data_IF_346934411585
#
_entry.id   IF_346934411585
#
_cell.length_a   1.000
_cell.length_b   1.000
_cell.length_c   1.000
_cell.angle_alpha   90.00
_cell.angle_beta   90.00
_cell.angle_gamma   90.00
#
_symmetry.space_group_name_H-M   'P 1'
#
loop_
_entity.id
_entity.type
_entity.pdbx_description
1 polymer ?
#
# COMPACT_ATOMS: atom_id res chain seq x y z
N UNK A 1 -8.16 -12.82 -1.50
CA UNK A 1 -7.63 -11.66 -2.62
C UNK A 1 -7.49 -12.89 -3.83
N UNK A 2 -8.32 -12.38 -4.24
CA UNK A 2 -8.26 -13.20 -5.81
C UNK A 2 -7.82 -12.15 -7.17
N UNK A 3 -7.36 -12.16 -8.14
CA UNK A 3 -7.17 -11.57 -9.38
C UNK A 3 -8.59 -11.27 -9.93
N UNK A 4 -8.85 -9.82 -10.50
CA UNK A 4 -10.18 -9.61 -11.29
C UNK A 4 -9.91 -10.18 -12.70
N UNK A 5 -10.46 -9.73 -13.43
CA UNK A 5 -9.92 -10.19 -15.42
C UNK A 5 -9.45 -9.23 -15.56
N UNK A 6 -9.07 -8.24 -15.22
CA UNK A 6 -7.85 -7.54 -15.32
C UNK A 6 -6.35 -7.88 -14.21
N UNK A 7 -6.47 -8.79 -14.29
CA UNK A 7 -5.00 -9.25 -13.17
C UNK A 7 -4.74 -8.38 -12.22
N UNK A 8 -5.82 -7.85 -10.88
CA UNK A 8 -5.19 -6.69 -9.91
C UNK A 8 -6.18 -7.77 -8.87
N UNK A 9 -4.74 -7.57 -8.01
CA UNK A 9 -5.67 -8.40 -6.99
C UNK A 9 -6.57 -7.27 -5.90
N UNK A 10 -8.13 -8.36 -5.76
CA UNK A 10 -8.85 -8.04 -5.27
C UNK A 10 -9.94 -8.42 -4.24
N UNK A 11 -10.25 -7.90 -3.09
CA UNK A 11 -10.94 -8.34 -2.41
C UNK A 11 -12.23 -9.07 -2.45
N UNK A 12 -12.10 -10.62 -1.95
CA UNK A 12 -13.61 -11.43 -2.80
C UNK A 12 -14.35 -11.74 -1.57
N UNK A 13 -14.30 -10.40 -0.38
CA UNK A 13 -15.20 -10.94 0.79
C UNK A 13 -15.16 -9.34 1.39
N UNK A 14 -15.75 -9.77 2.91
CA UNK A 14 -15.98 -8.47 3.06
C UNK A 14 -16.81 -6.83 2.51
N UNK A 15 -16.90 -5.91 3.27
CA UNK A 15 -17.48 -4.37 2.48
C UNK A 15 -17.03 -4.14 1.39
N UNK A 16 -15.46 -4.24 0.98
CA UNK A 16 -14.77 -3.73 -0.47
C UNK A 16 -14.77 -4.69 -1.03
N UNK A 17 -15.68 -5.91 -1.02
CA UNK A 17 -15.79 -7.34 -2.30
C UNK A 17 -15.97 -6.47 -3.88
N UNK A 18 -14.99 -7.09 -4.93
CA UNK A 18 -14.94 -6.53 -6.04
C UNK A 18 -14.32 -5.78 -6.12
N UNK A 19 -13.69 -5.10 -5.09
CA UNK A 19 -12.75 -3.84 -5.29
C UNK A 19 -11.37 -4.04 -5.19
N UNK A 20 -10.36 -3.51 -6.17
CA UNK A 20 -8.81 -3.50 -5.76
C UNK A 20 -8.65 -3.49 -4.34
N UNK A 21 -7.55 -3.91 -3.88
CA UNK A 21 -6.72 -3.92 -2.83
C UNK A 21 -6.03 -2.24 -2.78
N UNK A 22 -5.22 -1.93 -3.39
CA UNK A 22 -4.60 -0.69 -4.03
C UNK A 22 -5.44 0.51 -3.86
N UNK A 23 -6.63 0.52 -4.46
CA UNK A 23 -7.83 1.50 -4.31
C UNK A 23 -8.56 1.78 -2.59
N UNK A 24 -8.83 0.46 -2.39
CA UNK A 24 -8.87 0.20 -0.82
C UNK A 24 -8.05 1.16 0.21
N UNK A 25 -6.73 0.83 -0.15
CA UNK A 25 -5.37 1.27 0.72
C UNK A 25 -5.57 2.47 0.50
N UNK A 26 -5.57 2.87 -0.83
CA UNK A 26 -5.73 4.52 -1.10
C UNK A 26 -6.64 5.20 -0.47
N UNK A 27 -7.93 4.72 -0.59
CA UNK A 27 -9.17 5.33 0.28
C UNK A 27 -8.92 5.59 1.48
N UNK A 28 -9.00 4.49 2.18
CA UNK A 28 -8.24 4.26 3.63
C UNK A 28 -7.25 3.43 3.81
N UNK A 29 -6.05 4.49 4.44
CA UNK A 29 -4.62 3.92 4.75
C UNK A 29 -5.28 2.83 6.10
N UNK A 30 -5.77 3.21 6.86
CA UNK A 30 -6.13 2.63 8.22
C UNK A 30 -6.34 1.29 8.16
N UNK A 31 -6.96 0.93 6.81
CA UNK A 31 -7.52 -0.51 6.51
C UNK A 31 -6.42 -1.65 6.60
N UNK A 32 -5.39 -1.39 6.08
CA UNK A 32 -4.46 -2.53 6.10
C UNK A 32 -3.83 -2.45 7.46
N UNK A 33 -3.62 -1.51 8.61
CA UNK A 33 -3.71 -1.58 10.01
C UNK A 33 -4.67 -2.69 10.36
N UNK A 34 -6.06 -2.17 10.92
CA UNK A 34 -7.05 -3.34 10.47
C UNK A 34 -6.79 -4.22 10.24
N UNK A 35 -6.65 -4.85 9.18
CA UNK A 35 -6.80 -6.51 8.93
C UNK A 35 -5.41 -7.09 9.28
N UNK A 36 -4.65 -6.70 9.66
CA UNK A 36 -2.80 -7.30 10.27
C UNK A 36 -3.51 -7.24 11.27
N UNK A 37 -4.30 -6.40 12.20
CA UNK A 37 -4.45 -7.03 13.84
C UNK A 37 -5.73 -7.67 13.60
N UNK A 38 -6.62 -7.56 12.89
CA UNK A 38 -7.59 -8.76 13.12
C UNK A 38 -7.51 -10.01 12.82
N UNK A 39 -8.62 -11.06 12.98
CA UNK A 39 -8.33 -12.94 12.80
C UNK A 39 -8.47 -13.01 11.79
N UNK A 40 -7.40 -12.76 10.50
CA UNK A 40 -7.86 -13.66 9.56
C UNK A 40 -6.51 -14.20 9.15
N UNK A 41 -6.51 -15.46 8.30
CA UNK A 41 -5.70 -15.99 7.94
C UNK A 41 -4.42 -15.68 7.50
N UNK A 42 -3.02 -16.28 8.17
CA UNK A 42 -1.91 -15.40 7.79
C UNK A 42 -1.22 -15.24 6.45
N UNK A 43 -1.92 -15.97 5.20
CA UNK A 43 -2.06 -15.53 3.96
C UNK A 43 -2.10 -14.77 3.24
N UNK A 44 -3.54 -14.17 3.87
CA UNK A 44 -4.00 -12.78 3.53
C UNK A 44 -3.22 -11.97 4.14
N UNK A 45 -3.13 -11.90 5.35
CA UNK A 45 -1.81 -11.01 5.77
C UNK A 45 -0.95 -10.98 5.15
N UNK A 46 -0.35 -11.54 5.11
CA UNK A 46 1.17 -11.65 3.84
C UNK A 46 0.79 -10.97 2.75
N UNK A 47 0.16 -11.20 1.55
CA UNK A 47 -0.29 -10.77 0.72
C UNK A 47 -0.56 -9.09 0.82
N UNK A 48 -1.60 -8.95 1.49
CA UNK A 48 -2.07 -7.29 1.65
C UNK A 48 -0.78 -6.42 2.34
N UNK A 49 0.11 -7.29 2.88
CA UNK A 49 1.36 -6.57 3.14
C UNK A 49 2.23 -6.36 2.22
N UNK A 50 2.52 -7.31 1.59
CA UNK A 50 3.38 -7.25 -0.12
C UNK A 50 2.55 -6.53 -0.83
N UNK A 51 1.36 -6.13 -1.09
CA UNK A 51 0.71 -4.88 -2.15
C UNK A 51 1.21 -3.93 -1.43
N UNK A 52 1.00 -3.41 0.39
CA UNK A 52 1.52 -2.15 0.81
C UNK A 52 2.56 -1.69 0.37
N UNK A 53 3.79 -2.74 0.60
CA UNK A 53 5.15 -2.56 0.51
C UNK A 53 5.28 -2.08 -1.05
N UNK A 54 4.72 -2.63 -2.04
CA UNK A 54 4.82 -2.00 -3.65
C UNK A 54 4.52 -0.94 -3.74
N UNK A 55 3.33 -0.58 -3.33
CA UNK A 55 2.74 0.79 -3.05
C UNK A 55 3.49 2.13 -2.76
N UNK A 56 4.64 1.42 -1.45
CA UNK A 56 5.07 2.44 -0.81
C UNK A 56 6.70 2.48 -1.15
N UNK A 57 7.07 1.64 -2.11
CA UNK A 57 8.58 1.46 -2.55
C UNK A 57 8.86 2.72 -3.40
N UNK A 58 10.05 3.35 -3.21
CA UNK A 58 10.19 4.25 -3.72
C UNK A 58 9.99 3.81 -5.72
N UNK A 59 9.81 4.17 -6.59
CA UNK A 59 9.79 4.43 -7.49
C UNK A 59 11.20 4.28 -8.33
N UNK A 60 11.85 3.68 -8.18
CA UNK A 60 13.36 3.77 -8.31
C UNK A 60 13.81 5.09 -9.18
N UNK A 61 14.35 5.94 -8.36
CA UNK A 61 15.26 7.21 -9.18
C UNK A 61 15.53 8.49 -8.49
N UNK A 62 15.31 7.61 -6.54
CA UNK A 62 16.21 9.04 -5.84
C UNK A 62 16.63 8.14 -4.35
N UNK A 63 17.89 8.51 -4.21
CA UNK A 63 18.08 8.08 -3.37
C UNK A 63 17.64 8.48 -1.99
N UNK A 64 17.61 8.13 -0.81
CA UNK A 64 16.88 8.53 0.62
C UNK A 64 17.74 9.94 0.99
N UNK A 65 19.66 9.61 0.22
CA UNK A 65 20.05 10.78 0.19
C UNK A 65 19.66 12.33 -0.28
N UNK A 66 19.22 11.68 -1.65
CA UNK A 66 19.21 12.89 -2.16
C UNK A 66 17.55 13.79 -2.11
N UNK A 67 16.31 12.97 -1.15
CA UNK A 67 15.26 13.19 -0.34
C UNK A 67 15.72 14.61 0.32
N UNK A 68 16.66 13.78 1.42
CA UNK A 68 17.00 14.50 2.43
C UNK A 68 17.61 15.93 1.71
N UNK A 69 18.66 16.19 1.01
CA UNK A 69 18.99 16.75 0.46
C UNK A 69 18.27 18.08 -0.37
N UNK A 70 17.22 17.23 -0.85
CA UNK A 70 16.16 18.35 -1.48
C UNK A 70 15.38 18.79 -0.69
N UNK A 71 14.67 18.09 1.01
CA UNK A 71 14.18 19.00 2.07
C UNK A 71 14.89 19.92 2.25
N UNK A 72 16.57 19.67 2.54
CA UNK A 72 16.99 20.58 3.48
C UNK A 72 17.51 21.79 2.36
N UNK A 73 17.36 21.80 1.06
CA UNK A 73 17.34 23.03 0.50
C UNK A 73 15.92 23.63 0.48
N UNK A 74 15.07 22.71 0.76
CA UNK A 74 13.81 23.80 0.52
C UNK A 74 13.67 24.98 1.62
N UNK A 75 13.57 24.12 3.09
CA UNK A 75 13.73 24.49 4.41
C UNK A 75 14.71 26.00 4.40
N UNK A 76 15.84 25.82 3.30
CA UNK A 76 16.88 27.04 3.79
C UNK A 76 16.90 28.04 3.19
N UNK A 77 15.81 27.88 2.19
CA UNK A 77 15.76 29.21 1.15
C UNK A 77 14.64 30.14 1.76
N UNK A 78 14.03 30.34 2.85
CA UNK A 78 13.51 31.17 3.86
C UNK A 78 13.87 31.92 4.59
#
# INVERSE_FOLDING_TARGET
ILFNDEDQESFSFGKYKGRTVEDVLKENPGYNAWIQNADFPLYTKKVLQAIKQRMSAPKTGMSDTDKLQALQQKFNLR
#
